data_IF_181893457303
#
_entry.id   IF_181893457303
#
_cell.length_a   1.000
_cell.length_b   1.000
_cell.length_c   1.000
_cell.angle_alpha   90.00
_cell.angle_beta   90.00
_cell.angle_gamma   90.00
#
_symmetry.space_group_name_H-M   'P 1'
#
loop_
_entity.id
_entity.type
_entity.pdbx_description
1 polymer ?
#
# COMPACT_ATOMS: atom_id res chain seq x y z
N UNK A 1 -35.25 -40.95 10.05
CA UNK A 1 -34.24 -40.80 10.51
C UNK A 1 -32.89 -40.31 9.84
N UNK A 2 -32.89 -40.87 8.67
CA UNK A 2 -31.30 -40.45 7.84
C UNK A 2 -31.47 -38.72 7.18
N UNK A 3 -32.29 -38.71 6.87
CA UNK A 3 -32.87 -37.44 6.53
C UNK A 3 -31.86 -36.29 7.48
N UNK A 4 -32.78 -36.77 8.70
CA UNK A 4 -32.28 -35.42 10.22
C UNK A 4 -31.11 -35.69 10.33
N UNK A 5 -29.96 -36.74 10.05
CA UNK A 5 -28.41 -36.32 10.12
C UNK A 5 -27.81 -35.76 9.01
N UNK A 6 -28.09 -36.16 7.92
CA UNK A 6 -28.30 -35.31 6.51
C UNK A 6 -27.63 -33.47 7.01
N UNK A 7 -28.90 -33.39 7.71
CA UNK A 7 -29.49 -32.06 7.98
C UNK A 7 -28.58 -31.19 8.64
N UNK A 8 -28.17 -31.89 9.68
CA UNK A 8 -27.37 -31.69 10.97
C UNK A 8 -25.86 -31.73 10.33
N UNK A 9 -25.23 -32.79 9.86
CA UNK A 9 -24.05 -32.88 8.66
C UNK A 9 -24.10 -31.36 7.92
N UNK A 10 -25.05 -30.97 7.17
CA UNK A 10 -24.57 -29.79 6.53
C UNK A 10 -24.26 -28.48 7.49
N UNK A 11 -25.32 -28.16 8.62
CA UNK A 11 -25.37 -27.21 9.49
C UNK A 11 -23.87 -27.37 10.15
N UNK A 12 -22.91 -28.68 10.19
CA UNK A 12 -21.42 -28.13 10.82
C UNK A 12 -20.74 -27.76 10.12
N UNK A 13 -20.98 -27.51 8.51
CA UNK A 13 -19.91 -27.06 7.65
C UNK A 13 -20.03 -25.53 7.53
N UNK A 14 -20.96 -24.66 8.45
CA UNK A 14 -21.40 -23.15 8.13
C UNK A 14 -20.49 -22.68 9.79
N UNK A 15 -19.89 -23.51 10.44
CA UNK A 15 -18.67 -23.02 11.42
C UNK A 15 -17.46 -23.45 11.59
N UNK A 16 -17.05 -23.81 10.22
CA UNK A 16 -15.78 -23.12 9.97
C UNK A 16 -15.06 -22.33 9.70
N UNK A 17 -14.67 -21.41 11.05
CA UNK A 17 -13.69 -20.11 11.13
C UNK A 17 -12.39 -20.77 11.31
N UNK A 18 -11.97 -20.11 10.04
CA UNK A 18 -10.62 -20.12 9.68
C UNK A 18 -9.71 -19.50 9.96
N UNK A 19 -8.91 -19.57 11.70
CA UNK A 19 -8.20 -18.80 12.25
C UNK A 19 -6.86 -18.56 11.78
N UNK A 20 -6.76 -17.77 10.83
CA UNK A 20 -5.34 -17.53 10.35
C UNK A 20 -4.81 -16.40 11.40
N UNK A 21 -4.24 -17.08 12.52
CA UNK A 21 -3.51 -15.93 13.48
C UNK A 21 -2.09 -16.18 13.22
N UNK A 22 -1.61 -16.56 12.08
CA UNK A 22 -0.15 -17.19 11.79
C UNK A 22 0.08 -15.19 11.14
N UNK A 23 1.00 -14.26 12.16
CA UNK A 23 1.51 -13.52 12.09
C UNK A 23 2.96 -14.07 11.80
N UNK A 24 2.88 -14.45 10.63
CA UNK A 24 4.68 -14.48 9.85
C UNK A 24 5.49 -13.38 10.00
N UNK A 25 5.14 -12.50 10.43
CA UNK A 25 5.89 -11.26 10.04
C UNK A 25 5.90 -10.39 11.67
N UNK A 26 7.04 -10.49 12.28
CA UNK A 26 7.61 -9.80 13.67
C UNK A 26 8.40 -8.63 13.28
N UNK A 27 7.71 -7.35 13.29
CA UNK A 27 8.15 -6.58 13.45
C UNK A 27 9.73 -6.57 13.83
N UNK A 28 10.76 -5.53 14.01
CA UNK A 28 11.85 -5.25 14.93
C UNK A 28 11.29 -4.51 16.36
N UNK A 29 12.12 -5.09 17.61
CA UNK A 29 11.63 -4.79 18.97
C UNK A 29 12.66 -3.99 19.58
N UNK A 30 12.08 -2.56 19.80
CA UNK A 30 13.03 -1.85 21.00
C UNK A 30 12.98 -2.51 22.16
N UNK A 31 13.58 -2.74 23.50
CA UNK A 31 13.60 -3.08 24.70
C UNK A 31 12.43 -2.85 25.16
N UNK A 32 12.18 -1.25 25.18
CA UNK A 32 10.93 -0.89 25.81
C UNK A 32 9.37 -1.64 25.29
N UNK A 33 9.74 -2.16 24.46
CA UNK A 33 8.42 -2.99 23.37
C UNK A 33 8.06 -3.93 23.74
N UNK A 34 9.24 -4.78 24.50
CA UNK A 34 9.30 -6.62 24.88
C UNK A 34 8.36 -6.91 25.16
N UNK A 35 7.42 -6.14 26.28
CA UNK A 35 6.07 -6.65 26.86
C UNK A 35 4.36 -6.35 26.18
N UNK A 36 5.02 -6.09 24.94
CA UNK A 36 3.98 -5.25 24.28
C UNK A 36 3.35 -6.88 23.08
N UNK A 37 1.72 -6.69 23.15
CA UNK A 37 1.18 -7.60 22.61
C UNK A 37 1.79 -7.39 20.55
N UNK A 38 1.73 -8.60 20.25
CA UNK A 38 2.25 -8.71 18.98
C UNK A 38 1.44 -7.88 17.89
N UNK A 39 -0.26 -7.35 18.01
CA UNK A 39 -0.45 -6.52 17.26
C UNK A 39 -0.57 -5.50 17.26
N UNK A 40 0.17 -4.82 18.32
CA UNK A 40 0.50 -3.82 18.88
C UNK A 40 2.08 -3.22 18.67
N UNK A 41 2.99 -4.04 18.23
CA UNK A 41 4.56 -4.00 18.44
C UNK A 41 4.81 -3.04 17.37
N UNK A 42 4.17 -3.10 16.47
CA UNK A 42 4.52 -2.14 14.95
C UNK A 42 4.23 -0.62 15.72
N UNK A 43 2.95 -0.52 16.29
CA UNK A 43 2.79 0.72 17.07
C UNK A 43 3.97 1.26 17.94
N UNK A 44 4.67 0.30 18.76
CA UNK A 44 4.86 0.74 19.57
C UNK A 44 6.68 1.30 19.21
N UNK A 45 7.13 0.13 17.78
CA UNK A 45 8.38 0.30 16.72
C UNK A 45 8.16 1.86 16.60
N UNK A 46 7.20 2.11 16.14
CA UNK A 46 6.76 3.64 15.25
C UNK A 46 6.95 4.91 16.32
N UNK A 47 6.26 4.80 17.19
CA UNK A 47 6.50 5.54 18.34
C UNK A 47 8.03 5.78 18.98
N UNK A 48 8.88 4.83 19.15
CA UNK A 48 9.82 4.65 19.89
C UNK A 48 10.98 5.72 18.89
N UNK A 49 10.54 5.03 17.56
CA UNK A 49 11.62 5.60 16.28
C UNK A 49 11.18 7.36 16.35
N UNK A 50 9.91 7.28 16.26
CA UNK A 50 9.45 9.20 16.64
C UNK A 50 9.99 9.97 18.00
N UNK A 51 9.75 9.31 19.04
CA UNK A 51 10.42 9.25 20.26
C UNK A 51 12.17 10.04 20.25
N UNK A 52 12.93 9.27 19.70
CA UNK A 52 14.27 9.49 19.38
C UNK A 52 13.81 10.50 18.43
N UNK A 53 13.93 10.68 17.11
CA UNK A 53 13.16 11.67 16.48
C UNK A 53 13.60 13.19 17.10
N UNK A 54 12.63 12.71 17.83
CA UNK A 54 12.08 14.47 18.47
C UNK A 54 12.77 14.67 19.55
N UNK A 55 13.45 13.72 20.31
CA UNK A 55 14.43 14.04 21.31
C UNK A 55 16.23 14.62 20.90
N UNK A 56 15.94 13.74 20.00
CA UNK A 56 17.66 13.98 19.42
C UNK A 56 17.94 14.95 17.79
N UNK A 57 16.89 15.37 17.30
CA UNK A 57 16.72 16.12 16.14
C UNK A 57 16.49 17.62 16.50
N UNK A 58 17.72 18.06 15.34
CA UNK A 58 18.16 19.73 15.75
C UNK A 58 17.53 20.38 14.42
N UNK A 59 16.64 20.79 14.45
CA UNK A 59 16.46 21.97 13.17
C UNK A 59 17.28 22.79 13.15
N UNK A 60 18.36 23.49 12.52
CA UNK A 60 19.18 24.30 12.22
C UNK A 60 18.92 25.25 12.38
N UNK A 61 19.42 26.00 12.96
CA UNK A 61 18.93 28.04 13.06
C UNK A 61 18.95 28.80 12.23
N UNK A 62 19.35 28.35 11.16
CA UNK A 62 18.98 28.86 9.92
C UNK A 62 17.85 29.13 9.49
N UNK A 63 17.20 27.66 9.43
CA UNK A 63 15.77 27.26 9.07
C UNK A 63 14.65 27.92 9.72
N UNK A 64 14.93 27.48 11.53
CA UNK A 64 14.56 28.31 12.28
C UNK A 64 13.79 30.10 12.24
N UNK A 65 15.00 30.89 11.72
CA UNK A 65 15.04 32.07 11.39
C UNK A 65 14.64 32.37 10.05
N UNK A 66 14.07 31.35 9.31
CA UNK A 66 13.50 31.62 8.07
C UNK A 66 12.43 31.20 8.11
N UNK A 67 11.37 30.87 8.86
CA UNK A 67 10.11 30.22 9.66
C UNK A 67 9.99 28.76 8.62
N UNK A 68 10.62 28.24 8.04
CA UNK A 68 11.13 27.17 7.37
C UNK A 68 9.95 26.08 7.91
N UNK A 69 8.69 25.76 6.74
CA UNK A 69 8.02 24.90 6.94
C UNK A 69 8.00 23.50 5.62
N UNK A 70 8.27 22.63 6.18
CA UNK A 70 8.83 21.47 5.06
C UNK A 70 8.89 20.27 5.78
N UNK A 71 8.84 19.42 4.84
CA UNK A 71 8.76 17.41 4.95
C UNK A 71 10.44 16.80 4.44
N UNK A 72 10.82 15.85 5.40
CA UNK A 72 11.66 15.62 5.76
C UNK A 72 11.44 14.06 5.86
N UNK A 73 11.75 13.12 4.32
CA UNK A 73 11.48 11.69 4.17
C UNK A 73 12.52 10.86 4.46
N UNK A 74 12.97 10.23 5.28
CA UNK A 74 14.06 9.28 5.99
C UNK A 74 13.62 7.76 5.17
N UNK A 75 14.18 7.33 4.15
CA UNK A 75 14.36 5.79 4.04
C UNK A 75 15.33 5.32 4.49
N UNK A 76 15.18 4.74 5.53
CA UNK A 76 16.44 3.59 6.24
C UNK A 76 15.95 2.09 6.47
N UNK A 77 16.39 1.04 6.59
CA UNK A 77 16.48 -0.19 7.12
C UNK A 77 16.86 -0.42 8.65
N UNK A 78 16.19 -1.81 8.86
CA UNK A 78 16.95 -2.09 10.55
C UNK A 78 17.21 -3.57 9.87
N UNK A 79 18.71 -4.09 9.59
CA UNK A 79 19.38 -4.76 9.18
C UNK A 79 19.13 -6.39 10.16
N UNK A 80 19.49 -7.37 9.55
CA UNK A 80 19.51 -8.67 10.03
C UNK A 80 19.96 -9.22 11.21
N UNK A 81 21.01 -7.62 11.58
CA UNK A 81 21.91 -7.37 12.57
C UNK A 81 20.87 -6.60 14.28
N UNK A 82 20.19 -5.99 13.97
CA UNK A 82 19.32 -5.11 14.41
C UNK A 82 19.92 -3.48 14.51
N UNK A 83 20.51 -3.66 13.46
CA UNK A 83 21.64 -1.91 13.09
C UNK A 83 20.66 -1.24 12.16
N UNK A 84 20.80 0.00 12.66
CA UNK A 84 19.68 0.99 11.50
C UNK A 84 20.66 1.40 10.36
N UNK A 85 20.52 1.08 9.48
CA UNK A 85 21.15 2.00 8.29
C UNK A 85 20.23 2.98 7.19
N UNK A 86 20.61 4.51 6.53
CA UNK A 86 19.90 5.14 6.79
C UNK A 86 19.93 5.06 4.88
N UNK A 87 19.08 4.73 4.19
CA UNK A 87 19.20 4.08 2.20
C UNK A 87 19.04 5.68 2.06
N UNK A 88 18.32 6.83 1.78
CA UNK A 88 18.04 7.85 1.00
C UNK A 88 17.06 8.98 2.41
N UNK A 89 17.60 10.19 2.12
CA UNK A 89 17.08 11.30 3.02
C UNK A 89 16.52 12.18 2.04
N UNK A 90 15.00 12.53 1.70
CA UNK A 90 14.44 13.58 0.52
C UNK A 90 14.38 14.75 1.78
N UNK A 91 14.99 16.10 1.39
CA UNK A 91 14.93 17.09 1.91
C UNK A 91 15.61 18.13 1.07
N UNK A 92 14.94 19.55 1.44
CA UNK A 92 15.42 20.73 0.49
C UNK A 92 16.43 21.07 0.88
N UNK A 93 17.00 21.25 2.00
CA UNK A 93 17.99 21.66 2.75
C UNK A 93 19.56 20.28 2.85
N UNK A 94 20.24 20.59 2.48
CA UNK A 94 21.56 19.36 2.64
C UNK A 94 21.81 19.29 4.43
N UNK A 95 21.54 20.76 4.91
CA UNK A 95 21.73 20.57 6.49
C UNK A 95 20.52 19.71 7.21
N UNK A 96 19.38 19.31 6.87
CA UNK A 96 18.75 18.16 7.06
C UNK A 96 18.78 16.91 6.49
N UNK A 97 19.34 17.09 5.85
CA UNK A 97 19.61 15.33 5.28
C UNK A 97 21.02 15.19 6.21
N UNK A 98 22.10 16.00 6.24
CA UNK A 98 23.16 15.15 7.62
C UNK A 98 22.44 15.56 8.61
N UNK A 99 21.79 16.02 9.37
CA UNK A 99 20.85 16.02 10.58
C UNK A 99 20.46 14.68 10.87
N UNK A 100 19.35 14.52 9.49
CA UNK A 100 18.73 12.69 9.58
C UNK A 100 19.52 11.89 9.68
N UNK A 101 20.63 11.78 8.98
CA UNK A 101 22.09 10.98 9.58
C UNK A 101 22.73 10.34 10.42
N UNK A 102 23.00 11.92 10.82
CA UNK A 102 23.24 11.76 12.35
C UNK A 102 22.50 11.55 13.29
N UNK A 103 21.24 11.60 12.83
CA UNK A 103 19.91 11.41 14.54
C UNK A 103 20.22 9.28 14.56
N UNK A 104 19.99 9.39 13.13
CA UNK A 104 19.83 7.31 13.24
C UNK A 104 20.99 7.16 13.08
N UNK A 105 22.22 7.43 13.11
CA UNK A 105 23.60 7.20 13.90
C UNK A 105 23.18 7.04 15.39
N UNK A 106 22.56 7.76 15.91
CA UNK A 106 22.53 7.43 17.63
C UNK A 106 21.68 6.18 17.86
N UNK A 107 20.92 5.59 17.05
CA UNK A 107 20.13 5.00 17.71
C UNK A 107 20.43 3.98 18.65
N UNK A 108 20.03 3.15 18.83
CA UNK A 108 20.30 1.97 20.18
C UNK A 108 20.15 0.69 18.79
N UNK A 109 20.88 -0.21 19.21
CA UNK A 109 21.20 -1.27 18.58
C UNK A 109 19.68 -2.08 18.94
N UNK A 110 18.56 -2.77 18.72
CA UNK A 110 17.60 -3.11 18.55
C UNK A 110 17.44 -5.34 17.99
N UNK A 111 16.14 -5.93 18.52
CA UNK A 111 16.21 -7.00 17.99
C UNK A 111 15.50 -6.73 16.60
N UNK A 112 16.19 -7.32 15.64
CA UNK A 112 15.74 -7.73 14.38
C UNK A 112 14.56 -8.11 14.17
N UNK A 113 13.51 -7.62 12.99
CA UNK A 113 12.13 -8.38 12.26
C UNK A 113 12.59 -9.79 12.06
N UNK A 114 11.32 -10.58 12.35
CA UNK A 114 11.70 -11.84 11.78
C UNK A 114 10.51 -12.61 10.56
N UNK A 115 10.79 -13.10 9.74
CA UNK A 115 9.88 -13.70 8.77
C UNK A 115 9.89 -15.42 9.03
N UNK A 116 8.63 -15.95 9.84
CA UNK A 116 8.74 -17.52 9.83
C UNK A 116 9.94 -17.44 10.45
N UNK A 117 9.79 -17.11 11.84
CA UNK A 117 11.14 -17.34 13.30
C UNK A 117 12.03 -17.13 12.29
N UNK A 118 12.49 -16.52 11.41
CA UNK A 118 14.15 -16.49 11.05
C UNK A 118 14.31 -14.70 10.83
N UNK A 119 15.17 -14.27 11.16
CA UNK A 119 15.68 -13.02 11.38
C UNK A 119 15.80 -11.96 9.76
N UNK A 120 15.36 -11.41 9.67
CA UNK A 120 15.29 -11.09 8.35
C UNK A 120 15.59 -9.56 8.46
N UNK A 121 16.05 -8.10 7.18
CA UNK A 121 15.92 -7.19 7.22
C UNK A 121 14.37 -6.24 7.19
N UNK A 122 14.35 -5.19 7.24
CA UNK A 122 13.26 -4.68 7.20
C UNK A 122 13.21 -2.94 6.74
N UNK A 123 12.81 -2.84 5.71
CA UNK A 123 12.34 -1.30 5.31
C UNK A 123 11.26 -0.52 6.07
N UNK A 124 11.55 0.93 5.98
CA UNK A 124 10.81 1.91 6.40
C UNK A 124 11.19 3.42 5.67
N UNK A 125 10.39 3.86 5.53
CA UNK A 125 10.04 5.32 5.42
C UNK A 125 9.48 6.36 6.24
N UNK A 126 10.04 7.27 6.70
CA UNK A 126 9.04 7.74 7.88
C UNK A 126 9.10 9.72 7.42
N UNK A 127 7.82 10.12 7.48
CA UNK A 127 8.15 11.77 7.22
C UNK A 127 7.94 12.06 8.31
N UNK A 128 9.76 13.35 8.65
CA UNK A 128 9.50 14.56 9.49
C UNK A 128 9.16 15.44 9.51
N UNK A 129 8.40 15.92 9.68
CA UNK A 129 7.37 17.61 9.32
C UNK A 129 8.66 18.58 10.04
N UNK A 130 8.62 19.81 9.53
CA UNK A 130 9.50 20.91 10.16
C UNK A 130 8.61 22.02 10.03
N UNK A 131 8.14 22.79 11.24
CA UNK A 131 8.60 22.64 12.85
C UNK A 131 8.56 21.14 13.18
N UNK A 132 8.87 20.65 14.25
CA UNK A 132 8.92 19.53 14.62
C UNK A 132 7.87 19.57 15.58
N UNK A 133 6.74 19.10 15.15
CA UNK A 133 4.94 18.97 15.63
C UNK A 133 5.02 17.63 16.46
N UNK A 134 4.21 17.33 17.32
CA UNK A 134 3.77 15.62 17.81
C UNK A 134 3.41 15.04 16.60
N UNK A 135 4.06 14.22 16.22
CA UNK A 135 3.59 13.28 15.52
C UNK A 135 2.50 12.31 15.95
N UNK A 136 1.15 13.06 15.74
CA UNK A 136 -0.08 12.17 16.07
C UNK A 136 0.44 10.29 14.99
N UNK A 137 1.24 9.15 15.31
CA UNK A 137 0.51 8.12 14.76
C UNK A 137 -0.70 8.32 14.94
N UNK A 138 -0.74 8.32 13.23
CA UNK A 138 -2.64 8.34 12.71
C UNK A 138 -3.47 7.63 13.09
N UNK A 139 -3.72 8.63 14.43
CA UNK A 139 -5.62 8.16 14.87
C UNK A 139 -6.17 9.24 14.19
N UNK A 140 -7.47 8.84 14.49
CA UNK A 140 -8.42 8.65 13.72
C UNK A 140 -8.80 10.10 11.91
N UNK A 141 -7.73 10.90 11.71
CA UNK A 141 -8.11 12.13 11.04
C UNK A 141 -7.98 11.29 9.32
N UNK A 142 -7.16 10.67 9.21
CA UNK A 142 -7.03 9.59 7.99
C UNK A 142 -8.08 9.01 7.87
N UNK A 143 -8.79 8.52 8.54
CA UNK A 143 -9.73 7.65 8.07
C UNK A 143 -11.05 8.62 7.81
N UNK A 144 -10.82 9.23 7.79
CA UNK A 144 -11.71 11.10 7.39
C UNK A 144 -11.67 11.26 5.78
N UNK A 145 -10.44 11.23 5.45
CA UNK A 145 -9.67 11.31 4.14
C UNK A 145 -10.07 9.86 3.04
N UNK A 146 -9.65 8.54 3.89
CA UNK A 146 -9.78 7.17 3.51
C UNK A 146 -11.37 7.34 2.89
N UNK A 147 -12.35 7.49 3.93
CA UNK A 147 -13.62 7.45 3.93
C UNK A 147 -14.01 8.32 2.46
N UNK A 148 -13.45 9.45 2.40
CA UNK A 148 -13.99 10.55 1.29
C UNK A 148 -13.16 9.88 -0.07
N UNK A 149 -12.14 9.70 0.23
CA UNK A 149 -11.57 8.35 -1.17
C UNK A 149 -12.71 6.86 -1.67
N UNK A 150 -13.43 6.70 -0.29
CA UNK A 150 -13.88 5.55 -0.53
C UNK A 150 -15.15 5.78 -0.99
N UNK A 151 -15.94 7.19 -0.63
CA UNK A 151 -16.86 7.99 -1.61
C UNK A 151 -17.07 7.59 -2.84
N UNK A 152 -15.88 8.59 -3.42
CA UNK A 152 -15.31 8.73 -4.51
C UNK A 152 -15.30 7.58 -5.43
N UNK A 153 -14.58 6.30 -4.80
CA UNK A 153 -14.59 4.94 -5.78
C UNK A 153 -16.11 4.49 -5.63
N UNK A 154 -16.52 4.13 -4.80
CA UNK A 154 -17.62 4.21 -4.94
C UNK A 154 -19.00 4.75 -5.99
N UNK A 155 -18.86 5.86 -5.84
CA UNK A 155 -19.27 6.48 -7.18
C UNK A 155 -18.53 6.66 -8.29
N UNK A 156 -17.59 6.18 -8.53
CA UNK A 156 -16.85 5.77 -9.94
C UNK A 156 -17.50 4.29 -10.11
N UNK A 157 -17.38 3.43 -9.10
CA UNK A 157 -17.70 2.20 -9.13
C UNK A 157 -19.42 1.92 -9.87
N UNK A 158 -20.39 2.55 -9.23
CA UNK A 158 -21.75 2.76 -9.59
C UNK A 158 -22.08 3.77 -10.99
N UNK A 159 -21.44 4.43 -11.79
CA UNK A 159 -21.13 5.10 -12.97
C UNK A 159 -20.37 4.04 -14.23
N UNK A 160 -19.63 3.08 -13.25
CA UNK A 160 -19.10 2.17 -14.29
C UNK A 160 -20.10 1.03 -14.37
N UNK A 161 -20.72 0.64 -13.69
CA UNK A 161 -21.55 -0.90 -13.69
C UNK A 161 -22.79 -0.45 -14.74
N UNK A 162 -23.67 0.87 -14.58
CA UNK A 162 -24.47 2.13 -15.14
C UNK A 162 -24.09 1.75 -16.77
N UNK A 163 -22.61 2.40 -16.54
CA UNK A 163 -22.47 1.99 -18.23
C UNK A 163 -22.55 0.54 -18.50
N UNK A 164 -21.73 0.14 -18.14
CA UNK A 164 -21.70 -1.67 -18.33
C UNK A 164 -22.63 -2.16 -18.52
N UNK A 165 -24.48 -2.02 -17.95
CA UNK A 165 -25.96 -2.33 -18.25
C UNK A 165 -26.05 -2.07 -19.38
N UNK A 166 -26.07 -0.63 -19.78
CA UNK A 166 -26.33 -0.35 -21.22
C UNK A 166 -25.66 -1.19 -22.30
N UNK A 167 -24.77 -1.56 -22.26
CA UNK A 167 -23.86 -2.17 -23.33
C UNK A 167 -24.68 -3.13 -24.12
N UNK A 168 -24.37 -3.25 -25.30
CA UNK A 168 -25.14 -4.31 -25.80
C UNK A 168 -24.21 -5.22 -26.54
N UNK A 169 -24.49 -6.54 -26.79
CA UNK A 169 -23.29 -7.26 -27.03
C UNK A 169 -23.20 -7.00 -28.83
N UNK A 170 -21.71 -6.86 -29.08
CA UNK A 170 -21.58 -7.29 -30.31
C UNK A 170 -21.96 -7.66 -31.07
N UNK A 171 -22.29 -7.41 -32.51
CA UNK A 171 -22.66 -8.68 -32.99
C UNK A 171 -22.55 -8.95 -34.26
N UNK A 172 -21.73 -7.93 -34.52
CA UNK A 172 -21.00 -8.51 -36.50
C UNK A 172 -19.49 -9.97 -36.39
N UNK A 173 -20.54 -10.53 -36.81
CA UNK A 173 -19.22 -11.38 -36.95
C UNK A 173 -18.09 -11.65 -37.77
N UNK A 174 -17.63 -10.64 -38.27
CA UNK A 174 -16.14 -10.05 -38.83
C UNK A 174 -15.31 -10.68 -37.61
N UNK A 175 -15.36 -10.95 -36.63
CA UNK A 175 -14.27 -11.18 -35.69
C UNK A 175 -14.43 -12.25 -35.01
N UNK A 176 -15.35 -13.37 -35.56
CA UNK A 176 -15.58 -14.94 -35.04
C UNK A 176 -14.65 -15.73 -35.67
N UNK A 177 -13.16 -15.44 -35.83
CA UNK A 177 -12.22 -16.10 -35.79
C UNK A 177 -11.48 -16.50 -35.06
N UNK A 178 -11.15 -17.85 -34.69
CA UNK A 178 -10.88 -18.25 -33.62
C UNK A 178 -9.29 -18.54 -33.56
N UNK A 179 -8.84 -17.84 -34.44
CA UNK A 179 -7.26 -17.45 -34.62
C UNK A 179 -6.76 -16.36 -33.26
N UNK A 180 -6.06 -17.42 -32.48
CA UNK A 180 -5.09 -16.35 -30.97
C UNK A 180 -4.22 -15.70 -31.42
N UNK A 181 -4.52 -14.87 -31.95
CA UNK A 181 -3.22 -13.67 -32.72
C UNK A 181 -2.65 -13.00 -31.40
N UNK A 182 -1.54 -13.12 -31.02
CA UNK A 182 -0.80 -12.21 -29.59
C UNK A 182 -0.92 -10.86 -30.25
N UNK A 183 -1.22 -9.86 -29.51
CA UNK A 183 -0.90 -8.67 -29.52
C UNK A 183 0.94 -8.43 -29.09
N UNK A 184 1.36 -7.51 -30.09
CA UNK A 184 2.61 -6.75 -30.58
C UNK A 184 2.66 -5.55 -29.28
N UNK A 185 4.33 -5.60 -28.93
CA UNK A 185 4.25 -4.55 -27.62
C UNK A 185 3.75 -3.41 -28.26
N UNK A 186 4.07 -3.26 -29.65
CA UNK A 186 3.65 -1.68 -30.17
C UNK A 186 1.94 -1.55 -30.22
N UNK A 187 1.25 -2.73 -30.32
CA UNK A 187 0.10 -2.26 -30.40
C UNK A 187 -0.85 -1.94 -29.03
N UNK A 188 0.01 -2.67 -28.05
CA UNK A 188 -0.78 -2.48 -27.00
C UNK A 188 -0.44 -1.20 -26.18
N UNK A 189 0.54 -0.54 -26.28
CA UNK A 189 0.80 0.87 -26.23
C UNK A 189 -0.45 1.66 -26.44
N UNK A 190 -1.28 1.46 -27.89
CA UNK A 190 -1.91 2.67 -27.96
C UNK A 190 -3.56 2.45 -27.46
N UNK A 191 -3.41 1.33 -26.05
CA UNK A 191 -4.46 0.42 -25.37
C UNK A 191 -3.92 1.12 -23.98
N UNK A 192 -2.81 1.31 -23.11
CA UNK A 192 -1.80 1.56 -22.15
C UNK A 192 -2.88 2.59 -21.48
N UNK A 193 -2.89 3.69 -21.77
CA UNK A 193 -3.99 4.68 -21.63
C UNK A 193 -5.09 4.64 -20.67
N UNK A 194 -5.91 3.90 -21.55
CA UNK A 194 -7.24 3.55 -21.26
C UNK A 194 -7.56 2.42 -20.27
N UNK A 195 -6.30 1.64 -19.78
CA UNK A 195 -6.43 0.38 -19.00
C UNK A 195 -5.60 0.73 -17.93
N UNK A 196 -4.70 1.90 -17.91
CA UNK A 196 -4.63 2.51 -16.96
C UNK A 196 -5.51 3.79 -16.27
N UNK A 197 -6.72 4.13 -16.79
CA UNK A 197 -7.41 4.82 -15.89
C UNK A 197 -7.98 4.04 -14.44
N UNK A 198 -8.12 5.25 -13.37
CA UNK A 198 -8.34 5.03 -12.35
C UNK A 198 -9.79 4.71 -12.17
N UNK A 199 -10.25 3.15 -11.56
CA UNK A 199 -11.11 2.85 -11.72
C UNK A 199 -11.43 1.24 -12.41
N UNK A 200 -10.57 1.48 -13.17
CA UNK A 200 -10.65 0.14 -14.15
C UNK A 200 -9.87 -0.92 -13.26
N UNK A 201 -9.98 -1.90 -12.85
CA UNK A 201 -9.47 -3.04 -12.07
C UNK A 201 -8.76 -4.04 -13.22
N UNK A 202 -8.02 -3.43 -14.05
CA UNK A 202 -7.54 -4.03 -15.43
C UNK A 202 -6.02 -4.20 -14.62
N UNK A 203 -5.63 -4.94 -13.70
CA UNK A 203 -4.43 -5.52 -13.24
C UNK A 203 -4.49 -6.60 -13.33
N UNK A 204 -4.11 -7.22 -14.84
CA UNK A 204 -3.99 -8.16 -15.29
C UNK A 204 -2.64 -8.44 -15.49
N UNK A 205 -1.59 -9.80 -14.69
CA UNK A 205 -0.59 -9.82 -15.04
C UNK A 205 -0.14 -10.50 -16.48
N UNK A 206 -1.51 -11.12 -17.52
CA UNK A 206 -1.60 -11.61 -18.63
C UNK A 206 -1.80 -10.68 -19.56
N UNK A 207 -1.56 -10.90 -20.94
CA UNK A 207 -0.97 -10.15 -21.84
C UNK A 207 -2.35 -10.23 -22.47
N UNK A 208 -3.41 -9.51 -22.91
CA UNK A 208 -4.53 -10.15 -23.60
C UNK A 208 -4.50 -10.22 -24.78
N UNK A 209 -5.25 -10.83 -25.26
CA UNK A 209 -5.17 -11.94 -26.71
C UNK A 209 -6.22 -10.46 -27.34
N UNK A 210 -6.10 -10.55 -28.82
CA UNK A 210 -6.99 -9.84 -29.66
C UNK A 210 -8.99 -9.91 -29.13
N UNK A 211 -9.36 -11.56 -28.79
CA UNK A 211 -10.18 -11.78 -28.09
C UNK A 211 -11.34 -11.18 -26.63
N UNK A 212 -9.85 -10.84 -26.16
CA UNK A 212 -10.16 -10.67 -24.82
C UNK A 212 -10.27 -8.55 -24.68
N UNK A 213 -9.28 -8.11 -25.81
CA UNK A 213 -9.22 -6.92 -25.38
C UNK A 213 -10.23 -5.98 -26.23
N UNK A 214 -10.67 -6.71 -27.63
CA UNK A 214 -11.99 -6.14 -27.84
C UNK A 214 -13.09 -5.91 -27.24
N UNK A 215 -13.48 -6.90 -25.91
CA UNK A 215 -14.27 -6.17 -25.29
C UNK A 215 -14.19 -5.09 -24.14
N UNK A 216 -13.01 -4.77 -23.69
CA UNK A 216 -12.90 -3.69 -23.18
C UNK A 216 -12.68 -2.31 -24.51
N UNK A 217 -11.96 -2.60 -25.63
CA UNK A 217 -11.70 -0.79 -26.65
C UNK A 217 -13.25 -0.74 -26.97
N UNK A 218 -13.95 -1.72 -26.97
CA UNK A 218 -15.24 -1.26 -27.84
C UNK A 218 -16.48 -0.34 -27.46
N UNK A 219 -15.92 -0.34 -25.26
CA UNK A 219 -16.55 0.41 -24.35
C UNK A 219 -16.05 1.49 -24.57
N UNK A 220 -14.79 1.76 -24.50
CA UNK A 220 -13.86 2.94 -24.61
C UNK A 220 -14.63 4.02 -25.75
N UNK A 221 -15.04 3.47 -27.16
CA UNK A 221 -15.02 3.71 -28.56
C UNK A 221 -16.84 4.40 -28.55
N UNK A 222 -17.42 3.72 -27.68
CA UNK A 222 -19.06 4.24 -27.77
C UNK A 222 -18.85 5.84 -27.16
N UNK A 223 -18.17 5.93 -25.96
CA UNK A 223 -18.04 7.02 -25.19
C UNK A 223 -17.41 8.17 -25.42
N UNK A 224 -16.89 8.53 -27.23
CA UNK A 224 -16.98 9.64 -27.75
C UNK A 224 -17.73 9.89 -28.90
N UNK A 225 -18.87 8.92 -29.43
CA UNK A 225 -20.06 10.15 -30.09
C UNK A 225 -21.35 9.88 -29.82
N UNK A 226 -21.18 10.85 -28.66
CA UNK A 226 -22.13 11.83 -28.40
C UNK A 226 -21.61 13.01 -27.76
#
# INVERSE_FOLDING_TARGET
>A
MKQFVALQLFFIQFFAFSQDTNLYEKPPVFPECSNVAIDALQQCFDAQVFNIIKEKFKVPSNLKNDNYKGEVIVLFEVDTTGSFRVMYVDAMYNELKAEAKRVFETFPKIEPATYSGRKTFKQYSIPIQIPLDDFTLSTPKDLAKSNAINKLEEAAKQEFEAVNSGLTTYSNKALTSKLNIQFTHSDYARFDRAMNVIGTNSHTASKPSYTMMFLNIIILKQNGMH
#
